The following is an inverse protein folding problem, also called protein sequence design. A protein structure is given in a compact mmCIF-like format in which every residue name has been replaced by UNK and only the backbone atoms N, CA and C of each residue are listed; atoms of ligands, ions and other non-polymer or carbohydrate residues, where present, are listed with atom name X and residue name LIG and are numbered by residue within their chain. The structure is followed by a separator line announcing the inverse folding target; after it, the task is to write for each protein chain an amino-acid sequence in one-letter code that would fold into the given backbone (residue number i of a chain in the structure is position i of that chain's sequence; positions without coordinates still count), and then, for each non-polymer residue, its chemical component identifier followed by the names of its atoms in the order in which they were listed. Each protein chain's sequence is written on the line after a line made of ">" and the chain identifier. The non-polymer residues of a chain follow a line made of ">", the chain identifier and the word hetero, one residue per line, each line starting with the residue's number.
data_IF_482244776836
#
_entry.id   IF_482244776836
#
_cell.length_a   1.000
_cell.length_b   1.000
_cell.length_c   1.000
_cell.angle_alpha   90.00
_cell.angle_beta   90.00
_cell.angle_gamma   90.00
#
_symmetry.space_group_name_H-M   'P 1'
#
loop_
_entity.id
_entity.type
_entity.pdbx_description
1 polymer ?
#
# COMPACT_ATOMS: atom_id res chain seq x y z
N UNK A 1 24.06 -1.70 9.98
CA UNK A 1 22.73 -1.21 9.47
C UNK A 1 21.64 -2.23 8.84
N UNK A 2 20.47 -2.41 9.02
CA UNK A 2 19.66 -3.02 7.65
C UNK A 2 19.34 -2.48 6.98
N UNK A 3 19.58 -2.33 5.33
CA UNK A 3 19.32 -1.96 4.30
C UNK A 3 17.53 -1.50 4.74
N UNK A 4 17.29 -0.53 4.09
CA UNK A 4 15.83 -0.53 3.55
C UNK A 4 15.41 -1.12 2.44
N UNK A 5 15.67 -1.16 1.61
CA UNK A 5 15.57 -2.26 0.74
C UNK A 5 15.57 -3.53 1.06
N UNK A 6 16.58 -4.44 1.96
CA UNK A 6 16.35 -5.40 2.49
C UNK A 6 15.11 -5.76 3.38
N UNK A 7 14.95 -4.53 4.15
CA UNK A 7 13.45 -4.04 4.68
C UNK A 7 12.40 -4.37 4.51
N UNK A 8 12.03 -3.42 3.07
CA UNK A 8 11.20 -3.31 2.15
C UNK A 8 10.58 -4.89 1.23
N UNK A 9 11.69 -5.37 0.81
CA UNK A 9 11.69 -7.28 0.15
C UNK A 9 11.30 -8.21 1.21
N UNK A 10 11.70 -7.72 2.15
CA UNK A 10 11.28 -8.42 3.60
C UNK A 10 9.65 -8.69 4.14
N UNK A 11 9.36 -7.45 3.98
CA UNK A 11 8.08 -7.08 4.42
C UNK A 11 6.99 -7.31 3.15
N UNK A 12 7.63 -7.36 2.14
CA UNK A 12 6.90 -7.68 0.49
C UNK A 12 6.42 -9.52 0.74
N UNK A 13 8.00 -10.07 0.90
CA UNK A 13 7.53 -11.63 1.11
C UNK A 13 6.67 -11.79 2.53
N UNK A 14 6.67 -11.31 3.18
CA UNK A 14 5.88 -11.55 4.31
C UNK A 14 4.50 -10.68 4.48
N UNK A 15 4.02 -10.29 3.83
CA UNK A 15 2.77 -9.75 3.19
C UNK A 15 2.30 -10.67 1.92
N UNK A 16 3.10 -11.34 1.00
CA UNK A 16 2.53 -12.50 0.23
C UNK A 16 2.48 -13.63 0.69
N UNK A 17 2.88 -13.69 1.99
CA UNK A 17 2.32 -15.54 2.59
C UNK A 17 0.98 -14.83 3.37
N UNK A 18 0.93 -13.43 3.60
CA UNK A 18 -0.02 -13.11 4.48
C UNK A 18 -1.47 -13.37 3.85
N UNK A 19 -0.84 -12.96 2.33
CA UNK A 19 -2.04 -12.79 1.14
C UNK A 19 -2.12 -14.26 0.31
N UNK A 20 -2.02 -15.61 0.58
CA UNK A 20 -2.14 -16.31 0.47
C UNK A 20 -2.96 -16.62 1.49
N UNK A 21 -2.91 -16.69 2.86
CA UNK A 21 -3.82 -17.42 3.33
C UNK A 21 -5.27 -16.62 3.54
N UNK A 22 -5.28 -15.32 3.00
CA UNK A 22 -6.41 -14.66 3.31
C UNK A 22 -6.85 -14.54 2.04
N UNK A 23 -6.37 -14.81 0.81
CA UNK A 23 -7.08 -14.93 -0.34
C UNK A 23 -7.44 -13.68 -0.83
N UNK A 24 -7.42 -13.83 -2.65
CA UNK A 24 -7.53 -12.89 -3.73
C UNK A 24 -8.45 -11.47 -3.19
N UNK A 25 -9.86 -12.22 -2.95
CA UNK A 25 -10.81 -11.20 -3.28
C UNK A 25 -11.09 -10.29 -1.69
N UNK A 26 -9.55 -10.85 -0.36
CA UNK A 26 -9.96 -9.98 0.32
C UNK A 26 -8.86 -8.76 0.02
N UNK A 27 -7.78 -9.34 0.00
CA UNK A 27 -6.57 -8.80 -0.56
C UNK A 27 -7.17 -7.45 -1.61
N UNK A 28 -7.80 -7.61 -2.52
CA UNK A 28 -8.22 -7.02 -3.63
C UNK A 28 -8.57 -6.02 -3.05
N UNK A 29 -9.67 -5.98 -1.59
CA UNK A 29 -10.41 -4.94 -0.94
C UNK A 29 -9.66 -4.20 -0.39
N UNK A 30 -8.57 -4.73 0.28
CA UNK A 30 -7.64 -4.25 0.84
C UNK A 30 -6.61 -3.23 0.30
N UNK A 31 -6.61 -3.93 -1.17
CA UNK A 31 -5.48 -2.92 -2.36
C UNK A 31 -6.33 -1.53 -2.16
N UNK A 32 -8.05 -1.85 -2.39
CA UNK A 32 -8.64 -0.32 -2.99
C UNK A 32 -8.52 0.59 -1.55
N UNK A 33 -8.72 -0.04 -0.40
CA UNK A 33 -8.48 0.97 0.52
C UNK A 33 -6.87 1.83 0.72
N UNK A 34 -6.38 1.01 0.35
CA UNK A 34 -4.44 1.38 0.63
C UNK A 34 -4.63 2.36 -0.53
N UNK A 35 -5.06 2.47 -1.99
CA UNK A 35 -4.69 2.92 -3.17
C UNK A 35 -5.65 4.50 -2.29
N UNK A 36 -7.03 4.42 -2.04
CA UNK A 36 -8.02 5.17 -1.94
C UNK A 36 -7.00 6.16 -0.08
N UNK A 37 -6.61 5.48 0.32
CA UNK A 37 -5.53 6.00 1.06
C UNK A 37 -4.54 6.99 0.67
N UNK A 38 -3.99 6.40 0.15
CA UNK A 38 -2.69 6.80 -0.69
C UNK A 38 -3.21 8.37 -2.09
N UNK A 39 -4.17 8.35 -2.67
CA UNK A 39 -4.70 9.32 -3.19
C UNK A 39 -4.83 10.60 -2.29
N UNK A 40 -5.66 10.31 -1.30
CA UNK A 40 -6.07 11.47 -0.42
C UNK A 40 -4.21 12.03 0.37
N UNK A 41 -3.32 11.28 0.73
CA UNK A 41 -2.90 11.62 1.11
C UNK A 41 -1.75 12.63 0.00
N UNK A 42 -2.12 12.65 -1.22
CA UNK A 42 -0.94 13.30 -1.97
C UNK A 42 -2.17 14.27 -2.67
N UNK A 43 -3.59 14.11 -2.62
CA UNK A 43 -4.46 14.99 -3.50
C UNK A 43 -4.56 16.25 -2.28
N UNK A 44 -4.54 15.78 -1.34
CA UNK A 44 -4.75 16.53 0.45
C UNK A 44 -3.16 17.12 0.63
N UNK A 45 -1.85 17.19 0.39
CA UNK A 45 -0.76 17.24 0.77
C UNK A 45 -0.95 18.41 1.28
N UNK A 46 -1.11 18.98 1.01
CA UNK A 46 -1.65 20.86 1.62
C UNK A 46 -2.04 20.75 2.81
N UNK A 47 -3.17 19.95 2.79
CA UNK A 47 -3.89 19.78 4.30
C UNK A 47 -3.36 19.34 5.35
N UNK A 48 -2.56 18.48 4.87
CA UNK A 48 -1.52 17.73 5.35
C UNK A 48 -0.08 18.31 6.24
N UNK A 49 0.66 19.20 5.61
CA UNK A 49 1.75 20.14 5.56
C UNK A 49 0.35 21.24 6.40
N UNK A 50 -0.39 22.03 6.28
CA UNK A 50 -1.08 22.46 7.16
C UNK A 50 -1.27 22.46 8.36
N UNK A 51 -1.30 20.94 8.48
CA UNK A 51 -1.44 20.24 9.94
C UNK A 51 -0.36 20.36 10.70
N UNK A 52 0.95 20.23 10.08
CA UNK A 52 2.09 20.37 10.56
C UNK A 52 2.65 21.58 10.13
N UNK A 53 2.09 23.11 9.99
CA UNK A 53 2.39 23.92 10.44
C UNK A 53 2.99 24.50 11.82
N UNK A 54 4.43 24.84 11.97
CA UNK A 54 5.55 25.22 12.79
C UNK A 54 5.51 23.63 13.48
N UNK A 55 5.37 22.50 12.92
CA UNK A 55 6.14 21.48 13.54
C UNK A 55 7.45 20.87 12.72
N UNK A 56 8.08 20.25 13.42
CA UNK A 56 9.47 19.35 12.33
C UNK A 56 8.89 18.59 11.44
N UNK A 57 9.82 18.27 10.43
CA UNK A 57 9.32 17.36 9.36
C UNK A 57 9.32 15.97 10.33
N UNK A 58 9.39 15.68 11.09
CA UNK A 58 8.99 14.49 11.65
C UNK A 58 7.60 14.03 12.48
N UNK A 59 7.12 15.49 12.92
CA UNK A 59 5.58 14.86 12.94
C UNK A 59 5.01 15.14 11.58
N UNK A 60 5.26 15.75 10.74
CA UNK A 60 4.57 15.65 9.61
C UNK A 60 4.73 13.75 8.99
N UNK A 61 5.54 13.74 9.34
CA UNK A 61 6.42 12.18 8.29
C UNK A 61 4.93 11.27 9.60
N UNK A 62 4.95 11.38 10.58
CA UNK A 62 4.26 10.39 11.42
C UNK A 62 2.55 10.87 11.24
N UNK A 63 2.14 12.27 10.75
CA UNK A 63 1.24 11.98 10.43
C UNK A 63 0.12 11.34 9.16
N UNK A 64 1.09 11.65 8.28
CA UNK A 64 1.15 10.89 7.14
C UNK A 64 0.96 9.11 6.97
N UNK A 65 2.28 8.99 7.95
CA UNK A 65 2.35 7.62 8.20
C UNK A 65 0.99 6.63 9.24
N UNK A 66 0.66 7.72 9.88
CA UNK A 66 -0.22 7.01 11.07
C UNK A 66 -1.98 7.27 9.98
N UNK A 67 -2.12 8.15 9.20
CA UNK A 67 -3.03 8.13 8.47
C UNK A 67 -3.03 6.97 7.67
N UNK A 68 -1.75 6.39 6.79
CA UNK A 68 -1.58 5.24 6.09
C UNK A 68 -2.20 4.66 6.69
N UNK A 69 -1.53 3.74 7.95
CA UNK A 69 -1.62 2.97 8.74
C UNK A 69 -3.00 2.77 9.42
N UNK A 70 -3.67 3.66 9.29
CA UNK A 70 -5.09 3.87 9.70
C UNK A 70 -6.28 3.16 9.08
N UNK A 71 -5.98 4.17 8.04
CA UNK A 71 -6.75 3.08 6.78
C UNK A 71 -6.64 2.26 6.25
N UNK A 72 -5.17 1.37 5.98
CA UNK A 72 -4.23 0.29 5.44
C UNK A 72 -5.25 -0.76 6.84
N UNK A 73 -4.63 -0.47 7.73
CA UNK A 73 -5.77 -1.09 9.18
C UNK A 73 -7.06 -1.84 9.15
N UNK A 74 -7.40 -0.68 8.82
CA UNK A 74 -9.16 -0.92 8.14
C UNK A 74 -9.45 -1.45 7.06
N UNK A 75 -9.15 -1.11 6.11
CA UNK A 75 -8.93 -2.29 4.63
C UNK A 75 -8.93 -3.23 4.88
N UNK A 76 -7.77 -3.76 6.12
CA UNK A 76 -7.78 -5.49 6.39
C UNK A 76 -9.03 -5.88 7.04
N UNK A 77 -8.78 -5.29 8.19
CA UNK A 77 -10.19 -5.24 8.88
C UNK A 77 -11.94 -5.85 8.38
N UNK A 78 -12.10 -5.15 6.63
CA UNK A 78 -13.47 -5.55 6.21
C UNK A 78 -14.20 -6.66 5.76
N UNK A 79 -14.83 -7.11 6.81
CA UNK A 79 -15.54 -8.47 6.67
C UNK A 79 -16.05 -9.12 5.49
N UNK A 80 -15.59 -10.80 5.16
CA UNK A 80 -15.73 -10.96 3.87
C UNK A 80 -17.38 -11.37 3.56
N UNK A 81 -17.90 -11.01 4.38
CA UNK A 81 -19.59 -11.94 4.32
C UNK A 81 -20.42 -10.96 4.09
N UNK A 82 -19.60 -9.53 3.22
CA UNK A 82 -20.56 -8.31 2.34
C UNK A 82 -19.90 -8.92 0.78
N UNK A 83 -18.91 -9.19 0.66
CA UNK A 83 -18.38 -9.08 -0.70
C UNK A 83 -18.73 -9.92 -1.43
N UNK A 84 -18.46 -11.50 -0.63
CA UNK A 84 -19.24 -12.89 -1.77
C UNK A 84 -20.15 -13.14 -2.26
N UNK A 85 -20.07 -13.13 -3.31
CA UNK A 85 -21.67 -13.00 -3.99
C UNK A 85 -21.82 -14.86 -3.55
N UNK A 86 -22.97 -15.43 -2.74
CA UNK A 86 -23.57 -16.30 -2.37
C UNK A 86 -23.31 -17.51 -3.95
N UNK A 87 -22.25 -18.01 -3.79
CA UNK A 87 -21.83 -19.61 -4.31
C UNK A 87 -22.30 -20.04 -5.22
N UNK A 88 -22.53 -19.54 -6.43
CA UNK A 88 -23.40 -20.66 -7.64
C UNK A 88 -22.46 -21.84 -7.51
N UNK A 89 -23.35 -23.31 -6.84
CA UNK A 89 -22.88 -24.48 -6.50
C UNK A 89 -22.35 -25.26 -7.97
N UNK A 90 -21.28 -24.73 -8.28
CA UNK A 90 -20.99 -25.87 -9.64
C UNK A 90 -19.14 -26.41 -9.73
N UNK A 91 -19.10 -27.47 -9.04
CA UNK A 91 -18.11 -28.22 -9.67
C UNK A 91 -16.75 -28.04 -10.23
N UNK A 92 -16.07 -27.17 -9.33
CA UNK A 92 -14.58 -26.78 -10.26
C UNK A 92 -13.80 -26.44 -8.59
N UNK A 93 -13.87 -27.21 -7.39
CA UNK A 93 -13.38 -26.73 -6.38
C UNK A 93 -12.25 -26.33 -5.89
N UNK A 94 -11.52 -27.16 -6.44
CA UNK A 94 -9.85 -27.32 -6.25
C UNK A 94 -8.84 -26.50 -7.37
N UNK A 95 -9.18 -26.06 -8.38
CA UNK A 95 -8.04 -25.06 -9.16
C UNK A 95 -8.40 -23.69 -9.22
N UNK A 96 -9.72 -23.60 -8.83
CA UNK A 96 -10.59 -22.23 -8.51
C UNK A 96 -9.29 -21.55 -7.00
N UNK A 97 -9.54 -22.61 -6.17
CA UNK A 97 -8.81 -22.68 -4.69
C UNK A 97 -7.73 -21.71 -4.74
N UNK A 98 -6.87 -22.90 -5.20
CA UNK A 98 -5.53 -22.66 -5.62
C UNK A 98 -4.98 -21.36 -6.39
N UNK A 99 -5.83 -21.46 -7.51
CA UNK A 99 -5.61 -19.95 -8.21
C UNK A 99 -5.74 -18.66 -7.59
N UNK A 100 -7.16 -18.88 -6.31
CA UNK A 100 -7.53 -17.47 -5.42
C UNK A 100 -6.11 -17.51 -4.66
N UNK A 101 -5.27 -18.39 -4.01
CA UNK A 101 -4.43 -18.22 -2.84
C UNK A 101 -3.26 -17.49 -3.51
N UNK A 102 -2.95 -18.18 -4.99
CA UNK A 102 -1.64 -17.40 -5.73
C UNK A 102 -2.22 -15.72 -6.15
N UNK A 103 -2.78 -15.16 -7.01
CA UNK A 103 -3.23 -14.39 -6.50
C UNK A 103 -3.53 -13.52 -5.47
N UNK A 104 -3.64 -14.16 -4.87
CA UNK A 104 -3.61 -13.83 -2.90
C UNK A 104 -2.23 -13.12 -2.56
N UNK A 105 -0.97 -14.14 -2.94
CA UNK A 105 0.13 -13.53 -2.88
C UNK A 105 0.60 -12.71 -3.52
N UNK A 106 0.40 -12.48 -5.03
CA UNK A 106 1.14 -11.26 -5.68
C UNK A 106 0.31 -9.91 -5.09
N UNK A 107 -1.04 -10.13 -4.93
CA UNK A 107 -1.59 -9.26 -4.46
C UNK A 107 -1.19 -8.49 -3.19
N UNK A 108 -0.88 -9.49 -1.85
CA UNK A 108 -0.67 -9.23 -0.57
C UNK A 108 0.86 -8.60 -0.67
N UNK A 109 1.65 -9.20 -1.63
CA UNK A 109 3.25 -8.37 -1.70
C UNK A 109 3.29 -7.45 -2.20
N UNK A 110 1.92 -7.31 -3.18
CA UNK A 110 1.91 -5.90 -3.63
C UNK A 110 1.16 -4.88 -2.86
N UNK A 111 0.27 -4.99 -1.98
CA UNK A 111 -0.42 -4.11 -0.61
C UNK A 111 1.34 -3.86 0.38
N UNK A 112 1.67 -4.53 0.57
CA UNK A 112 2.93 -4.47 1.53
C UNK A 112 4.10 -3.66 0.59
N UNK A 113 4.07 -3.88 -0.50
CA UNK A 113 5.76 -2.75 -1.59
C UNK A 113 4.15 -1.29 -1.77
N UNK A 114 2.97 -1.52 -1.75
CA UNK A 114 2.26 0.05 -1.62
C UNK A 114 2.30 0.75 0.05
N UNK A 115 2.09 -0.02 0.75
CA UNK A 115 1.75 0.63 2.48
C UNK A 115 3.56 0.64 2.54
N UNK A 116 4.57 0.01 2.69
CA UNK A 116 5.31 0.66 3.18
C UNK A 116 6.57 0.99 2.20
N UNK A 117 6.84 0.65 0.88
CA UNK A 117 7.18 1.71 0.19
C UNK A 117 6.88 3.37 0.20
N UNK A 118 5.60 3.35 0.36
CA UNK A 118 5.03 4.71 0.48
C UNK A 118 5.61 5.53 2.06
N UNK A 119 5.58 4.22 3.09
CA UNK A 119 5.80 5.02 4.23
C UNK A 119 7.28 5.35 3.84
N UNK A 120 8.33 4.53 3.25
CA UNK A 120 9.57 5.08 3.06
C UNK A 120 10.13 6.18 2.18
N UNK A 121 8.78 6.26 0.83
CA UNK A 121 8.72 7.38 0.01
C UNK A 121 8.70 8.86 1.04
N UNK A 122 7.81 8.72 2.04
CA UNK A 122 7.22 10.23 3.02
C UNK A 122 8.69 10.59 3.71
N UNK A 123 9.75 9.31 4.22
CA UNK A 123 11.19 9.59 4.83
C UNK A 123 11.66 10.21 3.53
N UNK A 124 11.95 9.85 2.37
CA UNK A 124 12.86 10.67 1.66
C UNK A 124 12.38 11.57 1.41
N UNK A 125 10.77 11.99 0.81
CA UNK A 125 10.43 13.46 0.56
C UNK A 125 10.72 14.40 1.55
N UNK A 126 10.55 13.88 2.99
CA UNK A 126 11.21 14.50 4.78
C UNK A 126 12.93 14.56 4.76
N UNK A 127 13.47 14.14 3.98
CA UNK A 127 15.25 14.23 4.12
C UNK A 127 15.54 13.66 5.28
N UNK A 128 14.70 12.27 5.36
CA UNK A 128 15.31 11.07 6.56
C UNK A 128 14.96 11.80 8.07
N UNK A 129 13.73 12.00 8.18
CA UNK A 129 13.59 12.95 9.42
C UNK A 129 13.62 11.79 10.94
N UNK A 130 13.54 11.10 10.67
CA UNK A 130 14.18 9.80 11.70
C UNK A 130 15.45 9.68 12.49
N UNK A 131 16.25 10.67 11.87
CA UNK A 131 17.99 10.24 11.69
C UNK A 131 17.98 10.62 13.40
N UNK A 132 18.89 9.57 14.24
CA UNK A 132 19.69 8.78 13.50
C UNK A 132 19.27 7.59 13.31
N UNK A 133 18.13 7.02 13.74
CA UNK A 133 16.92 5.74 13.77
C UNK A 133 17.17 5.04 12.55
N UNK A 134 16.96 5.83 11.60
CA UNK A 134 17.21 5.99 10.24
C UNK A 134 17.59 6.81 9.00
N UNK A 135 18.45 6.51 8.45
CA UNK A 135 19.36 7.90 7.49
C UNK A 135 19.26 7.47 6.37
N UNK A 136 19.47 8.70 5.84
CA UNK A 136 19.79 8.16 4.41
C UNK A 136 20.51 7.32 4.04
N UNK A 137 19.88 6.90 2.72
CA UNK A 137 20.97 5.59 1.65
C UNK A 137 22.30 6.60 1.44
N UNK A 138 23.53 5.92 1.48
CA UNK A 138 24.75 6.08 1.03
C UNK A 138 23.97 5.87 -0.65
N UNK A 139 24.98 7.10 -1.36
CA UNK A 139 25.27 7.02 -2.48
C UNK A 139 25.94 5.85 -3.74
N UNK A 140 25.35 4.95 -3.96
CA UNK A 140 25.74 3.79 -4.07
C UNK A 140 24.91 2.48 -3.57
N UNK A 141 24.74 2.42 -2.37
CA UNK A 141 23.82 1.29 -1.94
C UNK A 141 22.64 0.81 -2.79
N UNK A 142 21.96 -0.41 -2.75
CA UNK A 142 20.95 -1.22 -3.18
C UNK A 142 19.98 -0.17 -2.94
N UNK A 143 19.84 0.44 -1.37
CA UNK A 143 18.58 1.21 -1.17
C UNK A 143 18.50 2.46 -1.37
N UNK A 144 19.82 3.29 -2.02
CA UNK A 144 19.53 4.51 -2.87
C UNK A 144 19.12 4.47 -4.89
N UNK A 145 19.19 3.18 -5.19
CA UNK A 145 18.78 2.35 -6.17
C UNK A 145 17.31 2.40 -6.24
N UNK A 146 16.80 2.31 -5.04
CA UNK A 146 15.36 1.44 -5.12
C UNK A 146 14.47 2.62 -4.88
N UNK A 147 15.36 3.88 -4.36
CA UNK A 147 14.08 5.17 -3.72
C UNK A 147 13.43 5.36 -5.75
N UNK A 148 14.03 5.41 -6.60
CA UNK A 148 13.32 5.59 -8.00
C UNK A 148 12.28 4.82 -8.37
N UNK A 149 12.17 3.27 -7.64
CA UNK A 149 11.19 2.63 -8.04
C UNK A 149 9.57 2.63 -6.67
N UNK A 150 9.92 3.62 -5.75
CA UNK A 150 8.77 3.84 -5.02
C UNK A 150 7.43 4.08 -5.28
N UNK A 151 6.65 3.72 -4.91
CA UNK A 151 5.11 3.47 -5.22
C UNK A 151 5.12 5.09 -5.53
N UNK A 152 4.94 5.27 -5.14
CA UNK A 152 4.26 7.09 -5.19
C UNK A 152 5.05 7.71 -6.53
N UNK A 153 6.64 7.78 -6.31
CA UNK A 153 7.29 8.42 -7.49
C UNK A 153 6.73 8.10 -8.80
N UNK A 154 6.16 6.61 -9.00
CA UNK A 154 5.52 6.37 -10.69
C UNK A 154 4.17 6.51 -10.25
N UNK A 155 3.69 6.11 -9.76
CA UNK A 155 2.12 6.61 -9.05
C UNK A 155 1.59 8.16 -9.48
N UNK A 156 2.51 9.36 -9.37
CA UNK A 156 2.49 10.49 -9.34
C UNK A 156 2.30 10.76 -11.01
N UNK A 157 3.62 9.90 -11.51
CA UNK A 157 3.65 10.25 -12.92
C UNK A 157 2.16 10.18 -14.14
N UNK A 158 2.00 11.54 -14.65
CA UNK A 158 0.89 11.17 -15.92
C UNK A 158 0.06 10.88 -14.74
N UNK A 159 -0.75 11.33 -13.55
CA UNK A 159 -1.88 11.22 -12.89
C UNK A 159 -2.18 9.53 -12.69
N UNK A 160 -1.25 8.91 -12.72
CA UNK A 160 -1.67 7.46 -13.01
C UNK A 160 -2.50 6.99 -11.76
N UNK A 161 -2.29 7.68 -9.88
CA UNK A 161 -2.74 7.66 -8.47
C UNK A 161 -4.42 7.95 -9.56
N UNK A 162 -4.36 8.85 -9.68
CA UNK A 162 -5.93 9.06 -10.21
C UNK A 162 -6.74 8.44 -10.96
N UNK A 163 -6.27 7.88 -12.47
CA UNK A 163 -6.50 7.20 -13.09
C UNK A 163 -6.85 5.21 -12.24
N UNK A 164 -6.11 5.03 -11.36
CA UNK A 164 -6.62 3.75 -10.72
C UNK A 164 -7.05 3.79 -9.63
N UNK A 165 -7.46 5.22 -8.93
CA UNK A 165 -8.77 5.67 -8.31
C UNK A 165 -10.01 5.61 -8.75
N UNK A 166 -10.13 6.36 -10.23
CA UNK A 166 -11.19 6.20 -10.85
C UNK A 166 -11.52 4.74 -11.32
N UNK A 167 -10.56 3.85 -11.41
CA UNK A 167 -10.84 2.48 -11.83
C UNK A 167 -11.33 2.04 -11.37
N UNK A 168 -10.64 1.75 -9.85
CA UNK A 168 -10.98 1.23 -8.75
C UNK A 168 -12.58 1.45 -8.09
N UNK A 169 -12.61 2.96 -8.27
CA UNK A 169 -14.31 3.39 -7.86
C UNK A 169 -15.17 2.43 -8.74
N UNK A 170 -15.21 2.80 -10.38
CA UNK A 170 -15.94 2.11 -11.21
C UNK A 170 -16.10 0.44 -11.04
N UNK A 171 -14.94 -0.14 -10.75
CA UNK A 171 -15.13 -1.59 -10.26
C UNK A 171 -15.85 -1.81 -9.22
N UNK A 172 -15.92 -1.25 -8.28
CA UNK A 172 -16.76 -1.55 -6.92
C UNK A 172 -18.19 -0.94 -7.18
N UNK A 173 -18.22 -0.07 -7.89
CA UNK A 173 -19.98 0.50 -8.10
C UNK A 173 -20.25 -0.75 -9.17
N UNK A 174 -19.88 -0.99 -9.93
CA UNK A 174 -20.11 -1.90 -11.32
C UNK A 174 -20.52 -2.87 -9.86
N UNK A 175 -19.48 -3.85 -9.59
CA UNK A 175 -20.08 -5.08 -8.47
C UNK A 175 -20.72 -4.73 -7.59
N UNK A 176 -21.54 -3.70 -7.10
CA UNK A 176 -22.22 -3.71 -6.20
C UNK A 176 -23.43 -3.30 -6.85
N UNK A 177 -23.94 -3.01 -8.12
CA UNK A 177 -25.17 -2.83 -8.71
C UNK A 177 -25.27 -4.71 -9.49
#
# INVERSE_FOLDING_TARGET
>A
MIELSAFLWFNILLFGVIGYMRGFSKEFVALAGIILALFVLVEFESFFETLGRGSGSEQIFYVKALFLLVVTFFAYETPPERVTPSKRRGRSDNRDAWQNRILGVLLGGFNAYLVFGSLWYFMDQLAYPLSPSVSTPPPDSASAEMVSALPLVWMQQGNLLTIFVIGLFLFILIAMI
#
